data_IF_320180601050
#
_entry.id   IF_320180601050
#
_cell.length_a   1.000
_cell.length_b   1.000
_cell.length_c   1.000
_cell.angle_alpha   90.00
_cell.angle_beta   90.00
_cell.angle_gamma   90.00
#
_symmetry.space_group_name_H-M   'P 1'
#
loop_
_entity.id
_entity.type
_entity.pdbx_description
1 polymer ?
#
# COMPACT_ATOMS: atom_id res chain seq x y z
N UNK A 1 2.73 23.43 0.79
CA UNK A 1 2.55 22.03 0.83
C UNK A 1 1.58 21.91 2.25
N UNK A 2 -0.36 21.76 1.32
CA UNK A 2 -1.07 21.42 2.64
C UNK A 2 -1.66 20.73 1.43
N UNK A 3 -1.77 19.96 0.60
CA UNK A 3 -3.23 19.56 0.49
C UNK A 3 -3.81 18.67 1.36
N UNK A 4 -4.19 19.03 2.26
CA UNK A 4 -5.65 18.08 3.42
C UNK A 4 -7.15 18.70 2.09
N UNK A 5 -7.11 17.84 1.43
CA UNK A 5 -7.94 17.52 0.88
C UNK A 5 -8.88 17.19 1.45
N UNK A 6 -9.92 17.81 1.96
CA UNK A 6 -11.15 17.47 2.95
C UNK A 6 -11.79 15.99 3.10
N UNK A 7 -11.98 15.24 3.55
CA UNK A 7 -12.18 14.05 2.79
C UNK A 7 -14.00 13.60 3.70
N UNK A 8 -14.51 14.12 3.01
CA UNK A 8 -16.14 14.39 3.14
C UNK A 8 -16.47 12.55 4.12
N UNK A 9 -16.84 13.21 5.25
CA UNK A 9 -17.99 12.17 6.27
C UNK A 9 -18.65 11.76 5.92
N UNK A 10 -19.54 10.58 6.50
CA UNK A 10 -18.46 9.40 7.22
C UNK A 10 -17.30 8.90 6.45
N UNK A 11 -16.44 8.79 7.14
CA UNK A 11 -14.95 8.02 6.22
C UNK A 11 -14.35 6.85 6.99
N UNK A 12 -13.64 5.85 6.47
CA UNK A 12 -12.77 4.61 7.01
C UNK A 12 -11.33 5.18 6.88
N UNK A 13 -11.03 5.27 8.32
CA UNK A 13 -9.27 5.29 8.65
C UNK A 13 -8.77 4.22 8.06
N UNK A 14 -7.21 4.45 7.31
CA UNK A 14 -6.22 3.40 7.32
C UNK A 14 -5.86 3.93 5.74
N UNK A 15 -4.14 3.22 5.66
CA UNK A 15 -3.31 3.62 4.57
C UNK A 15 -2.65 2.45 4.24
N UNK A 16 -2.58 1.33 4.55
CA UNK A 16 -2.14 0.65 4.18
C UNK A 16 -3.35 -0.82 3.83
N UNK A 17 -3.28 -1.67 3.34
CA UNK A 17 -3.97 -2.79 3.28
C UNK A 17 -2.64 -4.21 2.54
N UNK A 18 -3.12 -4.99 3.40
CA UNK A 18 -2.65 -6.42 2.43
C UNK A 18 -4.04 -7.60 2.49
N UNK A 19 -4.12 -8.52 1.55
CA UNK A 19 -5.38 -8.93 1.37
C UNK A 19 -5.71 -9.76 -0.19
N UNK A 20 -6.44 -10.56 -0.18
CA UNK A 20 -6.58 -11.34 -1.49
C UNK A 20 -7.85 -9.95 -2.62
N UNK A 21 -7.43 -10.03 -3.62
CA UNK A 21 -8.44 -9.58 -4.55
C UNK A 21 -9.56 -10.20 -5.11
N UNK A 22 -10.90 -9.90 -4.35
CA UNK A 22 -12.27 -10.85 -4.35
C UNK A 22 -13.51 -10.20 -5.80
N UNK A 23 -13.02 -8.93 -6.02
CA UNK A 23 -13.75 -8.38 -7.05
C UNK A 23 -12.90 -7.39 -8.15
N UNK A 24 -13.13 -6.96 -9.58
CA UNK A 24 -12.28 -6.30 -10.25
C UNK A 24 -13.10 -5.27 -11.10
N UNK A 25 -12.94 -4.25 -11.46
CA UNK A 25 -13.29 -3.64 -12.35
C UNK A 25 -13.27 -4.21 -13.45
N UNK A 26 -14.28 -3.82 -14.78
CA UNK A 26 -14.57 -4.45 -16.11
C UNK A 26 -13.37 -4.74 -17.23
N UNK A 27 -12.41 -3.87 -17.03
CA UNK A 27 -11.02 -3.75 -17.71
C UNK A 27 -10.21 -5.10 -17.58
N UNK A 28 -9.14 -5.33 -18.46
CA UNK A 28 -8.53 -6.38 -18.66
C UNK A 28 -7.53 -6.58 -17.79
N UNK A 29 -6.78 -4.90 -17.89
CA UNK A 29 -5.80 -4.87 -16.56
C UNK A 29 -6.69 -4.98 -15.20
N UNK A 30 -7.42 -4.70 -14.63
CA UNK A 30 -7.60 -4.98 -13.52
C UNK A 30 -8.07 -6.36 -13.22
N UNK A 31 -8.70 -7.30 -14.19
CA UNK A 31 -9.08 -8.68 -13.83
C UNK A 31 -8.08 -9.73 -13.81
N UNK A 32 -6.56 -9.40 -14.16
CA UNK A 32 -5.66 -9.82 -14.23
C UNK A 32 -5.56 -10.16 -12.57
N UNK A 33 -5.38 -9.12 -11.76
CA UNK A 33 -5.58 -9.24 -10.15
C UNK A 33 -6.45 -10.17 -9.58
N UNK A 34 -7.55 -10.54 -10.30
CA UNK A 34 -8.63 -11.42 -9.41
C UNK A 34 -7.61 -13.12 -8.73
N UNK A 35 -8.74 -12.78 -7.66
CA UNK A 35 -7.76 -14.00 -6.78
C UNK A 35 -6.15 -13.92 -6.02
N UNK A 36 -5.03 -12.84 -6.67
CA UNK A 36 -4.18 -12.44 -6.23
C UNK A 36 -4.30 -12.16 -5.02
N UNK A 37 -2.82 -12.64 -4.07
CA UNK A 37 -2.59 -11.84 -2.49
C UNK A 37 -2.00 -10.45 -3.14
N UNK A 38 -2.42 -9.52 -2.08
CA UNK A 38 -1.92 -8.15 -2.83
C UNK A 38 -1.39 -7.27 -1.82
N UNK A 39 -0.41 -6.06 -1.66
CA UNK A 39 -0.35 -5.02 -0.87
C UNK A 39 -0.81 -3.65 -1.32
N UNK A 40 -1.10 -2.46 -0.76
CA UNK A 40 -1.14 -1.55 -1.44
C UNK A 40 -0.90 -0.37 -0.14
N UNK A 41 -0.37 0.53 -0.99
CA UNK A 41 -0.54 2.31 0.16
C UNK A 41 -1.68 2.80 -0.70
N UNK A 42 -2.85 2.79 0.11
CA UNK A 42 -4.24 3.52 -0.10
C UNK A 42 -4.47 5.02 0.81
N UNK A 43 -3.16 5.89 1.08
CA UNK A 43 -3.36 7.02 1.78
C UNK A 43 -4.35 7.33 1.04
N UNK A 44 -5.06 8.51 1.79
CA UNK A 44 -6.01 9.42 0.82
C UNK A 44 -7.19 8.99 0.74
N UNK A 45 -7.09 7.11 0.70
CA UNK A 45 -8.76 6.70 -0.51
C UNK A 45 -9.73 6.62 1.36
N UNK A 46 -10.76 6.01 1.27
CA UNK A 46 -11.61 5.48 1.67
C UNK A 46 -11.42 4.11 2.15
N UNK A 47 -10.53 3.89 2.91
CA UNK A 47 -10.29 2.22 3.67
C UNK A 47 -9.61 1.66 4.71
N UNK A 48 -8.75 0.64 4.33
CA UNK A 48 -7.96 -0.17 5.21
C UNK A 48 -8.58 -1.00 6.48
N UNK A 49 -8.88 0.29 7.34
CA UNK A 49 -10.17 -0.14 8.67
C UNK A 49 -11.11 -0.67 8.55
N UNK A 50 -11.33 -1.58 7.41
CA UNK A 50 -12.69 -2.32 7.29
C UNK A 50 -11.92 -3.91 5.86
N UNK A 51 -13.35 -4.50 6.25
CA UNK A 51 -13.09 -5.97 5.95
C UNK A 51 -12.73 -6.11 3.99
N UNK A 52 -13.10 -4.75 3.24
CA UNK A 52 -13.02 -4.21 2.13
C UNK A 52 -12.80 -3.13 1.81
N UNK A 53 -11.63 -3.03 0.52
CA UNK A 53 -11.23 -1.74 0.63
C UNK A 53 -11.17 -1.64 -1.02
N UNK A 54 -11.77 -0.81 -1.90
CA UNK A 54 -11.33 -0.56 -3.20
C UNK A 54 -10.94 0.47 -3.22
N UNK A 55 -9.59 0.25 -4.70
CA UNK A 55 -8.23 1.11 -4.79
C UNK A 55 -8.36 1.21 -6.14
N UNK A 56 -7.51 1.85 -7.12
CA UNK A 56 -7.61 1.70 -8.28
C UNK A 56 -6.08 0.63 -8.28
N UNK A 57 -6.42 -0.27 -9.44
CA UNK A 57 -5.07 -1.48 -9.93
C UNK A 57 -3.93 -1.15 -9.67
N UNK A 58 -3.68 0.38 -10.46
CA UNK A 58 -2.29 0.72 -10.33
C UNK A 58 -1.74 1.06 -8.93
N UNK A 59 -2.51 0.87 -8.03
CA UNK A 59 -1.70 0.77 -6.57
C UNK A 59 -1.59 -0.53 -6.42
N UNK A 60 -1.61 -1.61 -6.65
CA UNK A 60 -1.62 -2.68 -6.11
C UNK A 60 -0.18 -3.04 -6.91
N UNK A 61 0.21 -4.10 -5.94
CA UNK A 61 1.65 -4.79 -5.76
C UNK A 61 1.39 -6.23 -5.65
N UNK A 62 2.22 -7.04 -6.24
CA UNK A 62 2.13 -8.88 -5.21
C UNK A 62 2.81 -8.33 -4.17
N UNK A 63 1.35 -9.31 -3.07
CA UNK A 63 2.15 -9.34 -1.60
C UNK A 63 3.53 -10.32 -2.00
N UNK A 64 4.47 -10.42 -0.76
CA UNK A 64 5.95 -11.43 -0.84
C UNK A 64 5.01 -12.70 -0.68
N UNK A 65 5.35 -13.46 -0.87
CA UNK A 65 4.80 -15.01 -0.52
C UNK A 65 5.36 -15.41 0.53
N UNK A 66 6.57 -14.79 1.28
CA UNK A 66 7.13 -15.43 2.17
C UNK A 66 6.64 -14.67 3.77
N UNK A 67 5.80 -13.81 3.17
CA UNK A 67 5.46 -12.87 4.43
C UNK A 67 4.08 -13.60 4.58
N UNK A 68 3.21 -13.21 6.05
CA UNK A 68 1.86 -13.46 5.96
C UNK A 68 1.08 -11.70 5.38
N UNK A 69 -0.15 -11.56 5.42
CA UNK A 69 -0.94 -10.43 5.35
C UNK A 69 -0.27 -9.41 6.84
N UNK A 70 -0.17 -9.68 7.82
CA UNK A 70 -0.16 -8.83 8.80
C UNK A 70 1.30 -8.55 8.97
N UNK A 71 2.35 -8.91 8.30
CA UNK A 71 3.37 -8.21 8.32
C UNK A 71 4.12 -7.91 7.10
N UNK A 72 2.79 -8.12 5.67
CA UNK A 72 2.91 -7.13 4.85
C UNK A 72 1.83 -5.93 4.52
N UNK A 73 1.37 -6.15 5.58
CA UNK A 73 0.81 -4.59 6.33
C UNK A 73 1.43 -3.31 6.34
N UNK A 74 2.70 -4.13 6.90
CA UNK A 74 3.47 -3.23 7.37
C UNK A 74 4.86 -2.09 6.31
N UNK A 75 4.06 -2.61 5.48
CA UNK A 75 5.73 -2.22 4.61
C UNK A 75 4.70 -0.82 3.58
N UNK A 76 3.96 -1.11 2.76
CA UNK A 76 3.53 -0.24 1.84
C UNK A 76 3.91 0.97 2.06
N UNK A 77 3.62 2.22 3.50
CA UNK A 77 4.06 2.86 3.41
C UNK A 77 4.94 3.39 4.09
N UNK A 78 5.42 2.57 5.47
CA UNK A 78 6.46 2.98 6.11
C UNK A 78 8.32 1.94 5.94
N UNK A 79 8.11 0.72 4.89
CA UNK A 79 9.04 0.32 4.08
C UNK A 79 9.56 1.08 2.93
N UNK A 80 8.27 1.63 2.14
CA UNK A 80 9.09 2.08 0.72
C UNK A 80 9.41 3.84 1.20
N UNK A 81 8.62 4.53 2.27
CA UNK A 81 9.64 5.80 2.50
C UNK A 81 10.75 5.56 3.30
N UNK A 82 10.98 4.47 4.28
CA UNK A 82 12.36 3.97 4.60
C UNK A 82 13.64 3.90 3.63
N UNK A 83 13.47 3.12 2.39
CA UNK A 83 13.40 2.54 1.52
C UNK A 83 13.94 4.11 0.45
N UNK A 84 13.19 4.82 0.48
CA UNK A 84 13.46 6.21 -0.47
C UNK A 84 14.18 7.06 -0.03
N UNK A 85 14.13 7.34 1.59
CA UNK A 85 14.65 7.69 2.36
C UNK A 85 16.30 7.68 2.25
N UNK A 86 16.72 6.49 2.24
CA UNK A 86 18.11 5.27 2.24
C UNK A 86 18.68 5.95 0.84
N UNK A 87 17.47 5.46 -0.29
CA UNK A 87 18.18 5.85 -2.04
C UNK A 87 18.55 6.92 -2.11
N UNK A 88 17.70 7.91 -1.52
CA UNK A 88 17.85 9.63 -1.58
C UNK A 88 19.05 10.10 -0.99
N UNK A 89 19.79 9.84 0.00
CA UNK A 89 20.83 10.27 0.64
C UNK A 89 21.44 8.89 -0.17
N UNK A 90 21.59 8.09 -0.81
CA UNK A 90 22.84 7.33 -1.64
C UNK A 90 24.05 6.77 -0.54
N UNK A 91 23.34 6.14 0.32
CA UNK A 91 23.41 5.10 1.19
C UNK A 91 24.93 3.84 0.69
N UNK A 92 26.05 3.86 1.07
CA UNK A 92 26.64 3.17 0.24
C UNK A 92 27.55 2.00 1.86
N UNK A 93 28.18 1.06 1.48
CA UNK A 93 28.31 -0.02 2.16
C UNK A 93 29.45 0.57 3.00
N UNK A 94 28.97 0.15 4.74
CA UNK A 94 30.28 0.72 5.35
C UNK A 94 29.72 1.93 6.22
N UNK A 95 28.53 2.70 5.62
CA UNK A 95 28.33 3.72 6.49
C UNK A 95 27.02 3.91 7.04
N UNK A 96 27.16 4.16 8.24
CA UNK A 96 26.30 4.13 9.64
C UNK A 96 24.79 5.43 9.45
N UNK A 97 24.14 4.33 9.55
CA UNK A 97 22.71 5.42 9.77
C UNK A 97 22.29 5.69 11.23
N UNK A 98 21.66 6.64 11.82
CA UNK A 98 20.82 6.82 12.93
C UNK A 98 19.69 6.78 12.72
N UNK A 99 19.28 5.90 13.91
CA UNK A 99 17.63 5.29 13.49
C UNK A 99 16.80 5.67 14.42
#
# INVERSE_FOLDING_TARGET
YRNTQKRELPVTPGAEISGTVVATGSSAAAREWMGKEVWADVTGLDGAFAEYCACPAALLAPKPSTLSHAEATALPVAGSTSLQALRQVGLSTGEAVLV
#
